data_IF_973562029249
#
_entry.id   IF_973562029249
#
_cell.length_a   1.000
_cell.length_b   1.000
_cell.length_c   1.000
_cell.angle_alpha   90.00
_cell.angle_beta   90.00
_cell.angle_gamma   90.00
#
_symmetry.space_group_name_H-M   'P 1'
#
loop_
_entity.id
_entity.type
_entity.pdbx_description
1 polymer ?
#
# COMPACT_ATOMS: atom_id res chain seq x y z
N UNK A 1 81.94 -25.25 -28.05
CA UNK A 1 80.48 -25.55 -28.11
C UNK A 1 79.62 -24.12 -27.70
N UNK A 2 78.74 -23.67 -28.44
CA UNK A 2 77.52 -22.64 -28.93
C UNK A 2 76.63 -22.67 -27.86
N UNK A 3 76.27 -21.42 -27.56
CA UNK A 3 75.45 -20.88 -27.02
C UNK A 3 74.21 -22.21 -26.67
N UNK A 4 73.59 -22.54 -27.94
CA UNK A 4 72.67 -23.09 -28.18
C UNK A 4 72.76 -24.52 -27.19
N UNK A 5 73.99 -25.68 -27.62
CA UNK A 5 74.59 -26.79 -26.73
C UNK A 5 74.14 -26.45 -25.80
N UNK A 6 74.73 -25.50 -24.78
CA UNK A 6 74.26 -25.05 -23.74
C UNK A 6 73.11 -24.97 -22.67
N UNK A 7 71.99 -24.21 -23.73
CA UNK A 7 71.02 -24.11 -23.53
C UNK A 7 69.84 -25.51 -23.12
N UNK A 8 70.17 -26.37 -24.74
CA UNK A 8 69.80 -27.75 -24.63
C UNK A 8 70.50 -28.45 -23.51
N UNK A 9 71.79 -28.18 -22.98
CA UNK A 9 72.12 -29.35 -21.69
C UNK A 9 71.49 -28.88 -20.10
N UNK A 10 70.93 -27.35 -20.65
CA UNK A 10 70.17 -26.96 -19.48
C UNK A 10 68.59 -27.41 -19.42
N UNK A 11 68.51 -27.38 -20.63
CA UNK A 11 66.64 -27.56 -20.65
C UNK A 11 66.59 -29.33 -20.50
N UNK A 12 67.14 -30.22 -20.61
CA UNK A 12 67.37 -31.59 -20.68
C UNK A 12 67.73 -31.65 -18.75
N UNK A 13 68.59 -31.02 -18.33
CA UNK A 13 68.95 -31.28 -16.35
C UNK A 13 67.54 -30.78 -15.52
N UNK A 14 67.11 -30.03 -16.57
CA UNK A 14 66.09 -29.14 -15.78
C UNK A 14 64.79 -29.48 -16.18
N UNK A 15 64.66 -30.91 -17.26
CA UNK A 15 63.50 -31.85 -17.23
C UNK A 15 64.03 -33.09 -16.55
N UNK A 16 65.37 -33.52 -15.96
CA UNK A 16 65.83 -34.65 -15.19
C UNK A 16 65.38 -34.60 -14.08
N UNK A 17 65.48 -32.98 -13.49
CA UNK A 17 65.36 -32.15 -11.92
C UNK A 17 63.71 -32.26 -11.67
N UNK A 18 62.83 -32.10 -12.77
CA UNK A 18 61.70 -31.44 -12.53
C UNK A 18 60.30 -32.79 -12.75
N UNK A 19 61.17 -33.73 -13.33
CA UNK A 19 60.02 -35.27 -14.02
C UNK A 19 59.01 -34.51 -14.71
N UNK A 20 59.23 -33.51 -15.80
CA UNK A 20 58.37 -33.00 -16.61
C UNK A 20 59.12 -32.28 -18.19
N UNK A 21 58.54 -32.80 -19.13
CA UNK A 21 58.90 -32.37 -20.43
C UNK A 21 58.30 -30.80 -20.12
N UNK A 22 59.34 -29.98 -20.94
CA UNK A 22 59.13 -28.18 -21.49
C UNK A 22 57.64 -28.36 -21.85
N UNK A 23 57.05 -29.19 -22.88
CA UNK A 23 55.71 -28.96 -22.56
C UNK A 23 54.48 -29.37 -22.02
N UNK A 24 54.87 -30.90 -20.92
CA UNK A 24 54.37 -30.35 -19.61
C UNK A 24 54.43 -29.56 -18.28
N UNK A 25 55.56 -28.65 -18.63
CA UNK A 25 55.70 -27.99 -17.90
C UNK A 25 55.26 -26.76 -18.03
N UNK A 26 55.10 -26.32 -19.08
CA UNK A 26 54.20 -25.10 -20.45
C UNK A 26 52.77 -25.43 -20.59
N UNK A 27 52.01 -26.38 -20.12
CA UNK A 27 50.68 -26.86 -19.95
C UNK A 27 50.35 -26.82 -18.46
N UNK A 28 50.88 -27.04 -17.37
CA UNK A 28 50.98 -26.95 -16.01
C UNK A 28 50.59 -25.54 -15.39
N UNK A 29 51.97 -24.93 -16.15
CA UNK A 29 51.82 -23.71 -15.87
C UNK A 29 50.68 -22.55 -16.69
N UNK A 30 50.05 -23.04 -17.65
CA UNK A 30 48.90 -22.42 -17.89
C UNK A 30 47.88 -22.54 -17.73
N UNK A 31 47.40 -24.28 -17.14
CA UNK A 31 46.36 -24.31 -16.26
C UNK A 31 46.49 -23.69 -14.91
N UNK A 32 47.53 -23.49 -14.52
CA UNK A 32 47.72 -22.80 -13.26
C UNK A 32 47.22 -21.25 -13.37
N UNK A 33 48.52 -20.77 -13.94
CA UNK A 33 47.22 -19.32 -14.28
C UNK A 33 46.24 -19.04 -14.82
N UNK A 34 45.76 -19.94 -15.64
CA UNK A 34 44.01 -20.06 -16.09
C UNK A 34 42.99 -20.10 -14.78
N UNK A 35 42.82 -21.04 -13.82
CA UNK A 35 42.76 -21.18 -12.95
C UNK A 35 42.69 -20.21 -11.38
N UNK A 36 43.69 -19.43 -11.73
CA UNK A 36 43.71 -18.59 -10.67
C UNK A 36 43.48 -17.30 -11.24
N UNK A 37 43.54 -17.00 -12.61
CA UNK A 37 43.42 -15.39 -13.00
C UNK A 37 41.64 -15.94 -12.83
N UNK A 38 41.09 -17.10 -13.37
CA UNK A 38 39.61 -17.13 -13.08
C UNK A 38 38.58 -17.20 -11.54
N UNK A 39 39.86 -17.54 -11.01
CA UNK A 39 39.50 -17.17 -9.07
C UNK A 39 39.26 -16.05 -8.76
N UNK A 40 40.53 -14.98 -9.47
CA UNK A 40 40.89 -13.75 -9.06
C UNK A 40 39.41 -13.07 -9.96
N UNK A 41 38.69 -13.22 -11.01
CA UNK A 41 38.34 -12.43 -11.55
C UNK A 41 37.05 -12.93 -11.28
N UNK A 42 36.22 -13.99 -10.42
CA UNK A 42 35.78 -14.63 -9.93
C UNK A 42 35.17 -13.90 -8.42
N UNK A 43 36.36 -13.32 -7.77
CA UNK A 43 36.41 -12.19 -6.86
C UNK A 43 35.60 -10.74 -6.72
N UNK A 44 36.67 -10.64 -7.90
CA UNK A 44 36.59 -9.29 -8.22
C UNK A 44 35.21 -8.71 -8.69
N UNK A 45 34.36 -9.95 -9.61
CA UNK A 45 33.05 -9.64 -9.86
C UNK A 45 32.03 -9.79 -8.66
N UNK A 46 32.23 -10.90 -7.79
CA UNK A 46 31.77 -10.55 -6.56
C UNK A 46 31.95 -9.48 -6.11
N UNK A 47 32.79 -8.88 -5.70
CA UNK A 47 32.81 -7.47 -4.94
C UNK A 47 32.26 -6.45 -5.53
N UNK A 48 32.68 -5.90 -7.34
CA UNK A 48 31.86 -4.97 -7.82
C UNK A 48 29.74 -5.32 -7.86
N UNK A 49 29.76 -6.80 -7.61
CA UNK A 49 28.00 -7.25 -7.50
C UNK A 49 27.55 -6.60 -6.10
N UNK A 50 28.66 -6.72 -5.13
CA UNK A 50 28.13 -6.22 -3.94
C UNK A 50 28.21 -4.76 -3.72
N UNK A 51 29.31 -4.19 -4.46
CA UNK A 51 29.52 -2.41 -4.10
C UNK A 51 28.38 -1.88 -4.62
N UNK A 52 28.16 -2.06 -6.22
CA UNK A 52 27.23 -1.98 -6.59
C UNK A 52 25.54 -2.28 -6.19
N UNK A 53 25.16 -3.61 -5.74
CA UNK A 53 24.07 -3.28 -4.97
C UNK A 53 23.80 -2.41 -3.91
N UNK A 54 24.72 -2.31 -2.86
CA UNK A 54 24.69 -1.37 -2.10
C UNK A 54 24.55 -0.46 -1.97
N UNK A 55 25.38 0.13 -2.98
CA UNK A 55 25.28 1.80 -4.22
C UNK A 55 23.64 2.13 -4.52
N UNK A 56 23.21 1.14 -5.05
CA UNK A 56 22.19 0.80 -5.46
C UNK A 56 20.67 0.95 -4.62
N UNK A 57 21.07 0.25 -3.36
CA UNK A 57 20.00 0.27 -1.98
C UNK A 57 19.76 1.96 -1.50
N UNK A 58 21.15 2.15 -1.20
CA UNK A 58 21.73 3.61 -0.87
C UNK A 58 20.89 5.03 -1.37
N UNK A 59 21.22 4.53 -2.88
CA UNK A 59 20.10 5.42 -4.08
C UNK A 59 18.59 5.50 -4.02
N UNK A 60 18.56 4.07 -3.95
CA UNK A 60 16.83 4.55 -4.50
C UNK A 60 16.40 4.44 -2.74
N UNK A 61 16.66 4.18 -1.19
CA UNK A 61 16.52 5.22 -0.28
C UNK A 61 16.38 6.63 -0.28
N UNK A 62 17.55 7.16 -0.80
CA UNK A 62 17.75 8.63 -0.89
C UNK A 62 16.22 9.19 -1.96
N UNK A 63 16.30 8.35 -3.17
CA UNK A 63 15.12 9.13 -4.20
C UNK A 63 13.56 8.52 -3.72
N UNK A 64 13.77 7.68 -2.61
CA UNK A 64 12.31 7.69 -1.97
C UNK A 64 12.15 8.64 -0.66
N UNK A 65 13.08 9.18 0.07
CA UNK A 65 12.83 10.01 1.43
C UNK A 65 12.63 10.98 -0.14
N UNK A 66 13.51 11.52 -0.72
CA UNK A 66 13.05 12.78 -1.83
C UNK A 66 12.15 12.99 -1.91
N UNK A 67 11.12 12.15 -2.64
CA UNK A 67 9.75 11.91 -3.07
C UNK A 67 8.86 11.47 -2.08
N UNK A 68 9.18 11.45 -0.98
CA UNK A 68 7.87 11.23 0.15
C UNK A 68 8.06 12.89 0.95
N UNK A 69 9.43 13.47 0.79
CA UNK A 69 9.76 14.44 1.26
C UNK A 69 9.21 15.90 0.23
N UNK A 70 8.94 15.38 -0.99
CA UNK A 70 8.18 16.37 -2.04
C UNK A 70 6.91 16.38 -2.04
N UNK A 71 6.19 15.03 -1.82
CA UNK A 71 4.97 14.50 -2.14
C UNK A 71 3.86 14.37 -0.63
N UNK A 72 4.98 14.46 0.28
CA UNK A 72 3.69 14.18 1.37
C UNK A 72 3.12 15.16 1.76
N UNK A 73 3.19 16.70 1.35
CA UNK A 73 2.29 17.62 1.85
C UNK A 73 1.08 17.44 0.90
N UNK A 74 1.37 17.84 -0.58
CA UNK A 74 0.31 17.88 -1.04
C UNK A 74 -0.82 15.96 -1.16
N UNK A 75 -0.40 15.14 -0.73
CA UNK A 75 -0.77 13.83 -0.69
C UNK A 75 -1.41 13.92 0.57
N UNK A 76 -1.17 14.14 1.95
CA UNK A 76 -1.71 14.51 3.19
C UNK A 76 -2.98 15.31 3.07
N UNK A 77 -2.80 16.17 2.35
CA UNK A 77 -3.65 17.39 1.76
C UNK A 77 -5.05 16.41 1.33
N UNK A 78 -4.63 16.50 -0.13
CA UNK A 78 -5.65 15.77 -0.56
C UNK A 78 -6.60 14.57 -0.10
N UNK A 79 -6.07 13.63 0.70
CA UNK A 79 -6.51 12.55 1.50
C UNK A 79 -7.30 12.64 3.15
N UNK A 80 -6.27 13.68 3.34
CA UNK A 80 -7.12 13.81 5.01
C UNK A 80 -8.36 15.02 5.57
N UNK A 81 -8.70 16.11 3.65
CA UNK A 81 -9.70 16.95 3.90
C UNK A 81 -10.39 16.96 2.84
N UNK A 82 -11.88 17.62 3.00
CA UNK A 82 -12.68 17.75 2.33
C UNK A 82 -13.08 18.94 2.56
N UNK A 83 -13.45 19.76 1.56
CA UNK A 83 -14.17 20.90 1.47
C UNK A 83 -15.64 20.36 1.51
N UNK A 84 -16.32 21.72 1.71
CA UNK A 84 -17.99 21.77 2.10
C UNK A 84 -18.06 23.48 1.23
N UNK A 85 -18.60 23.00 0.09
CA UNK A 85 -19.19 24.86 -0.17
C UNK A 85 -20.63 25.17 0.24
N UNK A 86 -20.69 26.63 0.68
CA UNK A 86 -21.41 27.29 1.71
C UNK A 86 -22.16 28.42 0.46
N UNK A 87 -23.47 28.29 0.63
CA UNK A 87 -24.68 28.99 -0.21
C UNK A 87 -24.42 30.71 -0.05
N UNK A 88 -23.76 31.01 1.20
CA UNK A 88 -23.28 32.34 1.52
C UNK A 88 -21.72 32.90 2.23
N UNK A 89 -21.55 33.31 2.44
CA UNK A 89 -20.47 33.53 3.62
C UNK A 89 -20.50 34.45 4.68
N UNK A 90 -22.13 34.51 4.66
CA UNK A 90 -22.60 34.63 5.99
C UNK A 90 -23.12 33.48 6.83
N UNK A 91 -23.35 32.16 6.32
CA UNK A 91 -22.91 30.49 6.66
C UNK A 91 -21.92 30.50 7.73
N UNK A 92 -20.05 30.98 7.15
CA UNK A 92 -19.29 31.06 8.15
C UNK A 92 -19.65 31.51 9.55
N UNK A 93 -20.17 32.58 9.74
CA UNK A 93 -20.42 33.25 11.03
C UNK A 93 -21.49 32.61 11.81
N UNK A 94 -22.25 31.63 10.76
CA UNK A 94 -23.15 30.90 11.47
C UNK A 94 -22.60 29.65 12.41
N UNK A 95 -21.72 28.78 11.51
CA UNK A 95 -21.38 28.19 11.80
C UNK A 95 -20.21 28.08 13.08
N UNK A 96 -19.13 29.10 12.89
CA UNK A 96 -18.66 29.07 14.42
C UNK A 96 -19.49 30.09 15.39
N UNK A 97 -21.15 30.49 15.20
CA UNK A 97 -21.27 30.61 16.59
C UNK A 97 -20.93 32.11 17.07
N UNK A 98 -21.81 32.54 18.01
CA UNK A 98 -21.69 33.35 19.04
C UNK A 98 -20.26 32.65 20.27
N UNK A 99 -19.03 33.17 20.84
CA UNK A 99 -17.75 32.40 20.91
C UNK A 99 -17.50 31.39 20.51
N UNK A 100 -17.09 31.16 19.15
CA UNK A 100 -16.91 29.99 18.53
C UNK A 100 -17.87 28.15 18.96
N UNK A 101 -19.24 28.75 20.36
CA UNK A 101 -19.72 27.62 20.58
C UNK A 101 -20.33 26.30 19.31
N UNK A 102 -20.81 26.63 18.02
CA UNK A 102 -20.91 25.50 17.55
C UNK A 102 -19.89 25.07 16.85
N UNK A 103 -18.99 26.01 16.25
CA UNK A 103 -17.65 25.16 15.69
C UNK A 103 -17.61 23.59 16.78
N UNK A 104 -17.09 24.60 18.01
CA UNK A 104 -16.84 23.37 18.75
C UNK A 104 -17.31 22.33 19.26
N UNK A 105 -18.93 22.88 19.40
CA UNK A 105 -19.85 21.54 19.39
C UNK A 105 -19.88 20.85 18.23
N UNK A 106 -20.18 20.90 17.02
CA UNK A 106 -19.65 20.33 15.38
C UNK A 106 -18.10 19.05 16.14
N UNK A 107 -16.97 19.73 15.90
CA UNK A 107 -15.92 19.24 16.15
C UNK A 107 -15.81 18.48 17.71
N UNK A 108 -16.22 18.55 18.16
CA UNK A 108 -16.54 17.72 19.72
C UNK A 108 -17.37 16.44 19.82
N UNK A 109 -18.61 16.58 18.63
CA UNK A 109 -19.37 15.95 18.15
C UNK A 109 -18.99 14.57 17.04
N UNK A 110 -17.91 15.31 16.12
CA UNK A 110 -17.88 14.48 14.88
C UNK A 110 -16.26 13.79 15.45
N UNK A 111 -15.42 14.54 16.13
CA UNK A 111 -13.79 14.47 16.23
C UNK A 111 -13.30 14.83 14.72
N UNK A 112 -13.97 15.88 14.27
CA UNK A 112 -13.36 16.55 12.62
C UNK A 112 -13.13 17.65 13.17
N UNK A 113 -11.61 18.06 13.14
CA UNK A 113 -11.53 19.72 12.68
C UNK A 113 -11.83 20.77 11.49
N UNK A 114 -12.40 21.33 12.08
CA UNK A 114 -13.04 22.93 10.64
C UNK A 114 -12.44 23.87 10.78
N UNK A 115 -11.43 23.43 9.35
CA UNK A 115 -10.87 24.99 9.20
C UNK A 115 -11.70 26.22 8.51
N UNK A 116 -11.35 27.19 8.90
CA UNK A 116 -12.64 28.07 7.99
C UNK A 116 -11.78 29.19 7.86
N UNK A 117 -10.83 29.51 7.10
CA UNK A 117 -9.92 31.07 6.47
C UNK A 117 -10.72 31.38 5.55
N UNK A 118 -10.24 32.31 4.71
CA UNK A 118 -10.49 33.55 3.91
C UNK A 118 -10.54 32.82 2.65
N UNK A 119 -10.87 31.14 2.18
CA UNK A 119 -11.20 30.82 1.03
C UNK A 119 -13.19 31.29 0.98
N UNK A 120 -13.61 31.92 0.06
CA UNK A 120 -14.61 31.73 -0.29
C UNK A 120 -15.49 30.81 -0.16
N UNK A 121 -17.09 31.04 0.63
CA UNK A 121 -18.00 29.86 0.41
C UNK A 121 -17.53 28.74 0.97
N UNK A 122 -16.34 28.48 1.27
CA UNK A 122 -15.72 27.35 1.98
C UNK A 122 -15.04 26.87 2.85
N UNK A 123 -15.67 25.84 3.61
CA UNK A 123 -15.08 25.60 4.85
C UNK A 123 -14.72 24.12 4.59
N UNK A 124 -13.60 24.04 5.04
CA UNK A 124 -12.85 22.45 5.13
C UNK A 124 -12.89 21.56 6.10
N UNK A 125 -12.79 20.75 5.94
CA UNK A 125 -13.27 19.47 7.06
C UNK A 125 -11.77 19.00 6.99
N UNK A 126 -10.97 18.10 8.54
CA UNK A 126 -9.83 17.93 8.52
C UNK A 126 -9.60 16.78 9.59
N UNK A 127 -10.02 15.43 9.16
CA UNK A 127 -9.65 14.52 10.04
C UNK A 127 -9.03 13.19 9.73
N UNK A 128 -7.89 12.35 10.00
CA UNK A 128 -7.48 11.40 9.61
C UNK A 128 -8.37 10.22 9.19
N UNK A 129 -9.55 9.78 9.85
CA UNK A 129 -10.83 9.03 9.30
C UNK A 129 -11.46 9.58 8.39
N UNK A 130 -11.84 8.59 7.11
CA UNK A 130 -12.77 9.10 6.13
C UNK A 130 -13.75 9.02 6.93
N UNK A 131 -14.55 8.28 7.46
CA UNK A 131 -16.07 8.15 7.66
C UNK A 131 -16.15 9.11 8.58
N UNK A 132 -14.99 9.85 9.51
CA UNK A 132 -15.76 10.39 10.76
C UNK A 132 -15.86 11.78 9.48
N UNK A 133 -15.01 12.15 8.81
CA UNK A 133 -15.05 13.35 7.16
C UNK A 133 -16.64 13.57 6.86
N UNK A 134 -17.15 11.94 6.31
CA UNK A 134 -18.11 11.81 6.13
C UNK A 134 -19.27 12.32 6.67
N UNK A 135 -19.42 11.86 8.11
CA UNK A 135 -20.55 11.89 9.01
C UNK A 135 -20.67 13.91 8.70
N UNK A 136 -19.12 14.67 9.45
CA UNK A 136 -19.05 15.75 9.93
C UNK A 136 -19.21 16.71 8.48
N UNK A 137 -19.19 15.74 7.20
CA UNK A 137 -19.73 16.69 5.63
C UNK A 137 -21.55 16.25 5.55
N UNK A 138 -21.74 15.11 5.73
CA UNK A 138 -23.31 15.12 5.79
C UNK A 138 -24.11 15.90 6.87
N UNK A 139 -23.51 15.76 8.32
CA UNK A 139 -24.02 16.78 9.14
C UNK A 139 -24.00 18.70 8.76
N UNK A 140 -22.99 18.71 8.38
CA UNK A 140 -22.61 20.11 8.53
C UNK A 140 -23.67 20.72 6.95
N UNK A 141 -23.76 19.82 5.83
CA UNK A 141 -24.37 20.04 4.72
C UNK A 141 -26.44 19.81 5.28
N UNK A 142 -26.40 19.14 6.21
CA UNK A 142 -28.04 19.42 6.37
C UNK A 142 -27.95 20.52 7.56
N UNK A 143 -27.19 20.54 8.45
CA UNK A 143 -27.49 21.89 9.16
C UNK A 143 -27.52 23.26 8.17
N UNK A 144 -26.76 23.29 7.44
CA UNK A 144 -27.11 24.73 6.33
C UNK A 144 -28.13 24.49 5.35
N UNK A 145 -28.87 23.73 5.41
CA UNK A 145 -29.91 23.39 4.51
C UNK A 145 -31.13 23.59 5.67
N UNK A 146 -31.40 22.90 6.88
CA UNK A 146 -31.84 23.58 7.76
C UNK A 146 -31.83 24.84 8.69
N UNK A 147 -31.11 25.62 8.41
CA UNK A 147 -30.67 26.68 9.06
C UNK A 147 -30.17 26.96 10.17
N UNK A 148 -30.65 26.15 11.08
CA UNK A 148 -30.83 26.29 12.43
C UNK A 148 -29.57 25.17 13.13
N UNK A 149 -28.36 26.19 13.10
CA UNK A 149 -27.35 26.13 13.75
C UNK A 149 -26.90 26.25 15.29
N UNK A 150 -26.67 25.00 16.45
CA UNK A 150 -26.97 25.27 17.95
C UNK A 150 -26.60 23.90 17.95
N UNK A 151 -25.86 23.85 19.81
CA UNK A 151 -25.18 22.40 20.33
C UNK A 151 -25.80 21.37 20.09
N UNK A 152 -27.13 21.41 21.08
CA UNK A 152 -27.93 20.60 21.08
C UNK A 152 -28.59 20.11 19.55
N UNK A 153 -28.75 20.71 18.64
CA UNK A 153 -28.94 20.79 16.90
C UNK A 153 -28.01 19.67 16.44
N UNK A 154 -26.78 20.25 16.49
CA UNK A 154 -25.36 19.49 15.97
C UNK A 154 -25.20 17.74 16.43
N UNK A 155 -25.48 17.81 18.17
CA UNK A 155 -25.30 16.88 18.33
C UNK A 155 -26.45 15.77 18.19
N UNK A 156 -27.67 16.07 17.89
CA UNK A 156 -28.93 15.28 17.27
C UNK A 156 -28.58 14.94 15.82
N UNK A 157 -28.13 15.70 15.01
CA UNK A 157 -28.01 15.68 13.64
C UNK A 157 -26.84 14.53 13.31
N UNK A 158 -25.39 14.95 13.78
CA UNK A 158 -24.43 14.04 14.06
C UNK A 158 -24.78 12.78 14.12
N UNK A 159 -25.59 12.59 15.28
CA UNK A 159 -26.23 10.82 15.42
C UNK A 159 -26.71 10.86 14.42
N UNK A 160 -27.87 11.02 14.09
CA UNK A 160 -28.71 10.37 12.60
C UNK A 160 -27.47 10.36 11.52
N UNK A 161 -26.92 11.04 11.22
CA UNK A 161 -25.95 10.92 9.86
C UNK A 161 -24.91 9.76 10.50
N UNK A 162 -24.25 9.56 11.66
CA UNK A 162 -23.66 8.39 11.65
C UNK A 162 -24.39 7.07 11.66
N UNK A 163 -26.20 6.89 12.05
CA UNK A 163 -26.90 5.80 11.68
C UNK A 163 -27.01 6.03 11.02
N UNK A 164 -27.26 6.76 9.76
CA UNK A 164 -27.86 6.94 7.87
C UNK A 164 -26.04 6.42 7.39
N UNK A 165 -25.05 6.94 7.91
CA UNK A 165 -23.74 6.25 7.38
C UNK A 165 -23.97 4.96 7.54
N UNK A 166 -24.04 4.52 8.55
CA UNK A 166 -23.91 3.04 9.23
C UNK A 166 -24.82 2.20 7.93
N UNK A 167 -25.97 2.41 7.87
CA UNK A 167 -27.31 1.66 6.47
C UNK A 167 -26.42 2.18 4.95
N UNK A 168 -25.73 2.99 5.02
CA UNK A 168 -25.13 3.22 3.50
C UNK A 168 -23.99 2.07 3.74
N UNK A 169 -22.95 1.82 4.58
CA UNK A 169 -22.15 0.93 4.22
C UNK A 169 -22.26 -0.28 4.17
N UNK A 170 -23.52 -0.28 5.00
CA UNK A 170 -24.23 -2.07 4.85
C UNK A 170 -24.98 -1.96 3.31
N UNK A 171 -25.18 -1.77 2.53
CA UNK A 171 -26.15 -1.39 1.05
C UNK A 171 -24.81 -1.63 0.25
N UNK A 172 -24.05 -0.97 0.41
CA UNK A 172 -22.77 -0.54 -0.61
C UNK A 172 -22.11 -1.89 -0.33
N UNK A 173 -21.75 -2.56 0.98
CA UNK A 173 -20.88 -3.75 1.40
C UNK A 173 -21.96 -4.98 0.45
N UNK A 174 -23.38 -5.01 0.88
CA UNK A 174 -24.51 -6.07 -0.13
C UNK A 174 -24.32 -5.91 -1.34
N UNK A 175 -24.41 -4.49 -2.64
CA UNK A 175 -24.39 -4.71 -3.67
C UNK A 175 -22.71 -5.36 -4.48
N UNK A 176 -21.94 -3.92 -3.46
CA UNK A 176 -20.13 -4.97 -3.90
C UNK A 176 -20.45 -6.52 -4.12
N UNK A 177 -20.95 -6.99 -3.05
CA UNK A 177 -20.86 -8.83 -3.20
C UNK A 177 -21.93 -9.29 -4.16
N UNK A 178 -22.82 -8.63 -4.20
CA UNK A 178 -23.77 -9.20 -5.29
C UNK A 178 -23.06 -9.01 -6.63
N UNK A 179 -22.59 -7.54 -7.10
CA UNK A 179 -21.58 -7.00 -8.25
C UNK A 179 -20.89 -8.31 -8.52
N UNK A 180 -20.17 -8.70 -8.22
CA UNK A 180 -18.84 -9.47 -7.83
C UNK A 180 -19.34 -10.93 -7.93
N UNK A 181 -20.79 -11.58 -7.93
CA UNK A 181 -21.39 -12.48 -7.39
C UNK A 181 -20.81 -13.40 -6.58
N UNK A 182 -20.27 -12.90 -5.52
CA UNK A 182 -19.78 -13.63 -3.82
C UNK A 182 -20.93 -13.54 -3.22
N UNK A 183 -20.81 -15.12 -3.18
CA UNK A 183 -21.73 -15.17 -1.40
C UNK A 183 -21.80 -15.75 -0.39
N UNK A 184 -22.42 -15.84 0.63
CA UNK A 184 -21.71 -16.23 2.02
C UNK A 184 -21.00 -15.60 2.64
N UNK A 185 -20.41 -14.31 2.62
CA UNK A 185 -19.36 -13.68 3.38
C UNK A 185 -19.78 -13.07 4.46
N UNK A 186 -19.41 -13.05 5.91
CA UNK A 186 -19.99 -12.70 6.88
C UNK A 186 -20.14 -11.55 7.12
N UNK A 187 -21.25 -10.92 7.57
CA UNK A 187 -21.98 -9.71 7.80
C UNK A 187 -20.98 -8.02 8.46
N UNK A 188 -20.07 -8.58 8.85
CA UNK A 188 -19.14 -7.87 9.62
C UNK A 188 -18.34 -7.71 8.17
N UNK A 189 -17.70 -8.79 7.57
CA UNK A 189 -16.51 -8.56 6.35
C UNK A 189 -17.73 -7.38 5.11
N UNK A 190 -18.76 -7.79 5.13
CA UNK A 190 -19.39 -6.88 4.30
C UNK A 190 -19.21 -5.41 4.65
N UNK A 191 -19.93 -5.20 5.84
CA UNK A 191 -19.69 -4.28 6.57
C UNK A 191 -18.63 -3.34 6.09
N UNK A 192 -17.00 -4.09 6.52
CA UNK A 192 -15.88 -3.77 6.30
C UNK A 192 -15.65 -3.21 4.81
N UNK A 193 -16.69 -4.18 3.63
CA UNK A 193 -15.87 -3.93 2.45
C UNK A 193 -16.71 -3.10 2.25
N UNK A 194 -17.53 -2.54 2.45
CA UNK A 194 -18.53 -1.22 2.56
C UNK A 194 -17.51 0.11 2.43
N UNK A 195 -17.32 0.02 3.78
CA UNK A 195 -16.16 1.35 4.39
C UNK A 195 -14.99 1.47 3.33
N UNK A 196 -14.89 0.65 2.54
CA UNK A 196 -13.38 0.85 1.29
C UNK A 196 -14.41 2.19 0.49
N UNK A 197 -15.30 2.12 0.51
CA UNK A 197 -15.99 3.15 -0.38
C UNK A 197 -15.64 4.59 -0.18
N UNK A 198 -15.53 5.04 1.13
CA UNK A 198 -15.15 6.23 1.55
C UNK A 198 -13.60 6.36 1.70
N UNK A 199 -12.32 4.85 0.88
CA UNK A 199 -11.39 5.11 1.46
C UNK A 199 -10.51 5.37 0.05
N UNK A 200 -9.36 5.75 0.07
CA UNK A 200 -9.10 5.73 -1.56
C UNK A 200 -7.51 5.64 -0.79
N UNK A 201 -7.04 4.52 -2.38
CA UNK A 201 -5.30 4.98 -1.82
C UNK A 201 -4.85 4.47 -3.32
N UNK A 202 -3.85 5.27 -3.74
CA UNK A 202 -3.11 5.40 -5.16
C UNK A 202 -4.11 5.86 -5.95
N UNK A 203 -4.67 7.07 -5.58
CA UNK A 203 -5.85 7.88 -6.48
C UNK A 203 -6.73 7.03 -6.71
N UNK A 204 -6.86 5.75 -6.48
CA UNK A 204 -8.43 5.08 -6.54
C UNK A 204 -9.03 4.61 -5.72
N UNK A 205 -9.88 4.36 -5.65
CA UNK A 205 -11.17 4.02 -4.44
C UNK A 205 -11.23 2.53 -4.36
N UNK A 206 -10.77 2.21 -3.65
CA UNK A 206 -10.42 1.19 -2.66
C UNK A 206 -11.54 -0.19 -2.87
N UNK A 207 -13.05 0.26 -3.44
CA UNK A 207 -14.61 -0.61 -3.04
C UNK A 207 -14.01 -0.90 -4.58
N UNK A 208 -14.19 -0.04 -5.59
CA UNK A 208 -13.84 -0.10 -6.84
C UNK A 208 -12.66 -1.17 -7.19
N UNK A 209 -11.28 -0.99 -6.92
CA UNK A 209 -10.17 -1.38 -7.21
C UNK A 209 -10.63 -3.18 -6.81
N UNK A 210 -11.27 -3.40 -5.93
CA UNK A 210 -11.94 -4.85 -5.43
C UNK A 210 -12.48 -5.47 -6.29
N UNK A 211 -13.35 -4.68 -6.73
CA UNK A 211 -14.39 -5.69 -7.33
C UNK A 211 -13.42 -5.71 -9.19
N UNK A 212 -13.00 -4.70 -9.74
CA UNK A 212 -11.80 -4.92 -10.29
C UNK A 212 -11.24 -6.21 -10.56
N UNK A 213 -10.25 -6.17 -9.09
CA UNK A 213 -9.21 -7.27 -9.34
C UNK A 213 -10.17 -8.74 -9.12
N UNK A 214 -11.81 -8.47 -8.47
CA UNK A 214 -12.39 -9.80 -7.92
C UNK A 214 -12.69 -9.95 -9.58
N UNK A 215 -13.30 -9.11 -10.49
CA UNK A 215 -13.39 -9.27 -11.77
C UNK A 215 -12.08 -10.41 -12.78
N UNK A 216 -11.22 -9.67 -12.73
CA UNK A 216 -9.95 -10.40 -13.32
C UNK A 216 -9.65 -11.70 -12.57
N UNK A 217 -10.03 -11.42 -11.36
CA UNK A 217 -9.04 -13.33 -10.74
C UNK A 217 -10.37 -13.98 -11.28
N UNK A 218 -11.08 -13.78 -11.62
CA UNK A 218 -12.30 -14.55 -11.55
C UNK A 218 -12.17 -15.33 -13.36
N UNK A 219 -12.01 -14.27 -14.22
CA UNK A 219 -11.44 -14.45 -15.55
C UNK A 219 -9.99 -15.29 -15.98
N UNK A 220 -9.01 -15.00 -14.95
CA UNK A 220 -7.84 -16.06 -14.88
C UNK A 220 -8.16 -17.20 -14.61
N UNK A 221 -8.94 -17.44 -13.50
CA UNK A 221 -9.10 -18.22 -13.43
C UNK A 221 -9.65 -19.95 -14.04
N UNK A 222 -11.11 -18.67 -14.74
CA UNK A 222 -11.67 -19.31 -15.76
C UNK A 222 -10.76 -19.87 -16.43
N UNK A 223 -9.23 -19.19 -17.34
CA UNK A 223 -8.42 -19.75 -18.25
C UNK A 223 -7.79 -21.10 -17.85
N UNK A 224 -7.55 -20.53 -16.39
CA UNK A 224 -7.05 -21.57 -16.18
C UNK A 224 -7.27 -22.84 -15.84
N UNK A 225 -8.75 -22.99 -15.54
CA UNK A 225 -9.57 -24.27 -15.18
C UNK A 225 -9.20 -24.51 -13.36
N UNK A 226 -9.10 -23.31 -12.36
CA UNK A 226 -9.54 -23.16 -11.38
C UNK A 226 -10.62 -22.42 -11.00
N UNK A 227 -10.63 -22.88 -9.43
CA UNK A 227 -11.96 -22.41 -9.04
C UNK A 227 -12.17 -20.55 -8.86
N UNK A 228 -13.49 -20.62 -10.28
CA UNK A 228 -13.61 -18.58 -10.19
C UNK A 228 -14.38 -18.15 -8.67
N UNK A 229 -15.15 -19.60 -8.18
CA UNK A 229 -15.51 -18.65 -7.07
C UNK A 229 -14.72 -17.97 -6.05
N UNK A 230 -13.51 -19.19 -5.55
CA UNK A 230 -12.87 -18.45 -4.78
C UNK A 230 -11.43 -17.83 -5.44
N UNK A 231 -11.36 -17.50 -6.45
CA UNK A 231 -10.74 -16.30 -7.02
C UNK A 231 -11.39 -15.03 -6.44
N UNK A 232 -12.27 -15.07 -7.17
CA UNK A 232 -13.54 -13.81 -7.04
C UNK A 232 -13.16 -13.42 -5.49
N UNK A 233 -13.55 -14.17 -4.61
CA UNK A 233 -13.57 -14.05 -3.26
C UNK A 233 -12.64 -13.46 -3.09
N UNK A 234 -11.45 -14.13 -3.09
CA UNK A 234 -10.04 -13.63 -2.90
C UNK A 234 -9.51 -12.44 -3.58
N UNK A 235 -9.80 -11.94 -4.62
CA UNK A 235 -10.02 -10.94 -5.06
C UNK A 235 -10.57 -9.64 -4.75
N UNK A 236 -12.10 -9.95 -3.91
CA UNK A 236 -13.02 -8.88 -3.26
C UNK A 236 -12.01 -8.28 -2.06
N UNK A 237 -11.86 -9.78 -1.50
CA UNK A 237 -11.50 -9.42 0.25
C UNK A 237 -9.76 -8.86 0.16
N UNK A 238 -9.24 -8.76 -1.27
CA UNK A 238 -7.59 -8.91 -1.00
C UNK A 238 -7.00 -7.42 0.40
N UNK A 239 -7.58 -6.74 0.01
CA UNK A 239 -7.30 -5.58 0.76
C UNK A 239 -8.34 -4.76 1.58
N UNK A 240 -9.28 -5.46 2.08
CA UNK A 240 -10.69 -5.33 3.16
C UNK A 240 -9.76 -5.13 4.65
N UNK A 241 -8.25 -5.36 5.00
CA UNK A 241 -7.56 -4.13 5.65
C UNK A 241 -7.38 -3.18 5.44
N UNK A 242 -7.64 -2.39 4.65
CA UNK A 242 -7.74 -1.40 4.52
C UNK A 242 -8.91 0.05 4.87
N UNK A 243 -9.71 -0.55 5.22
CA UNK A 243 -10.90 -0.91 6.43
C UNK A 243 -10.66 0.11 7.65
N UNK A 244 -9.52 -0.75 8.07
CA UNK A 244 -9.15 -0.48 9.51
C UNK A 244 -7.80 0.15 9.83
N UNK A 245 -6.53 -0.02 9.22
CA UNK A 245 -5.26 0.00 8.70
C UNK A 245 -4.85 1.30 9.61
N UNK A 246 -6.12 2.01 9.51
CA UNK A 246 -6.14 4.02 10.30
C UNK A 246 -6.25 3.57 12.00
N UNK A 247 -6.68 2.23 12.62
CA UNK A 247 -7.19 2.51 13.79
C UNK A 247 -5.85 0.78 14.27
N UNK A 248 -5.56 0.33 13.46
CA UNK A 248 -4.54 -1.11 13.67
C UNK A 248 -3.34 -0.88 13.07
N UNK A 249 -1.93 -0.98 13.82
CA UNK A 249 -0.40 -1.02 13.63
C UNK A 249 -0.41 -1.90 12.68
N UNK A 250 0.29 -2.17 11.58
CA UNK A 250 0.50 -3.09 10.45
C UNK A 250 0.76 -3.07 9.04
N UNK A 251 0.96 -4.19 8.41
CA UNK A 251 0.59 -4.05 7.01
C UNK A 251 -0.65 -4.53 6.66
N UNK A 252 -1.68 -3.98 5.95
CA UNK A 252 -3.20 -4.07 5.59
C UNK A 252 -3.19 -5.68 5.23
N UNK A 253 -2.30 -6.02 4.24
CA UNK A 253 -2.33 -7.83 3.54
C UNK A 253 -2.37 -7.97 5.26
N UNK A 254 -1.37 -8.36 6.12
CA UNK A 254 -1.84 -8.90 7.33
C UNK A 254 -3.11 -8.62 8.72
N UNK A 255 -3.48 -7.52 8.50
CA UNK A 255 -4.29 -6.67 9.25
C UNK A 255 -5.85 -7.28 8.54
N UNK A 256 -5.77 -7.29 7.44
CA UNK A 256 -7.31 -8.28 6.59
C UNK A 256 -7.11 -9.63 6.64
N UNK A 257 -6.07 -10.24 7.01
CA UNK A 257 -5.97 -12.12 6.74
C UNK A 257 -6.67 -11.98 8.25
N UNK A 258 -6.06 -11.40 9.88
CA UNK A 258 -6.35 -12.00 10.39
C UNK A 258 -8.32 -11.00 10.93
N UNK A 259 -8.62 -10.37 10.19
CA UNK A 259 -9.96 -9.97 10.27
C UNK A 259 -10.60 -10.96 9.38
N UNK A 260 -10.21 -11.25 7.99
CA UNK A 260 -11.07 -12.39 7.20
C UNK A 260 -10.77 -13.76 8.43
N UNK A 261 -9.77 -13.83 8.67
CA UNK A 261 -9.52 -15.12 10.26
C UNK A 261 -10.70 -14.80 10.89
N UNK A 262 -11.22 -14.05 11.61
CA UNK A 262 -11.81 -13.50 12.76
C UNK A 262 -13.34 -14.46 12.21
N UNK A 263 -13.93 -13.81 11.09
CA UNK A 263 -14.90 -14.29 10.63
C UNK A 263 -15.27 -15.59 9.70
N UNK A 264 -14.07 -16.13 10.10
CA UNK A 264 -14.11 -17.84 9.52
C UNK A 264 -13.73 -17.93 7.57
N UNK A 265 -13.30 -17.62 7.38
CA UNK A 265 -13.07 -17.16 6.13
C UNK A 265 -11.99 -18.97 5.84
N UNK A 266 -11.68 -19.15 4.46
CA UNK A 266 -11.67 -20.34 4.58
C UNK A 266 -9.56 -20.01 4.39
N UNK A 267 -8.81 -21.52 4.51
CA UNK A 267 -7.17 -20.81 4.54
C UNK A 267 -6.39 -20.27 3.15
N UNK A 268 -7.01 -20.74 2.38
CA UNK A 268 -7.16 -20.52 0.62
C UNK A 268 -7.15 -19.00 0.82
N UNK A 269 -8.26 -18.55 0.93
CA UNK A 269 -8.88 -17.06 1.05
C UNK A 269 -7.55 -15.89 1.77
N UNK A 270 -7.55 -16.73 3.35
CA UNK A 270 -6.20 -15.99 3.97
C UNK A 270 -5.15 -15.82 3.62
N UNK A 271 -4.73 -16.73 3.10
CA UNK A 271 -3.41 -16.97 2.28
C UNK A 271 -3.30 -16.07 1.33
N UNK A 272 -3.94 -15.96 0.02
CA UNK A 272 -4.63 -14.59 -0.85
C UNK A 272 -4.09 -13.11 -0.44
N UNK A 273 -5.02 -13.13 0.91
CA UNK A 273 -5.14 -11.89 1.35
C UNK A 273 -3.87 -11.53 2.06
N UNK A 274 -3.04 -12.81 2.65
CA UNK A 274 -1.96 -12.29 3.46
C UNK A 274 -0.59 -12.17 2.46
N UNK A 275 -0.35 -12.79 1.28
CA UNK A 275 0.56 -12.48 0.41
C UNK A 275 0.25 -12.39 -0.82
N UNK A 276 -0.42 -10.88 -0.70
CA UNK A 276 -0.84 -10.39 -1.84
C UNK A 276 0.31 -9.24 -2.26
N UNK A 277 0.67 -8.89 -1.31
CA UNK A 277 2.36 -8.10 -1.07
C UNK A 277 3.90 -8.81 -1.52
N UNK A 278 3.43 -10.25 -1.56
CA UNK A 278 4.75 -10.80 -1.34
C UNK A 278 5.25 -10.84 -0.27
N UNK A 279 4.69 -10.19 1.11
CA UNK A 279 4.90 -9.97 2.60
C UNK A 279 5.45 -11.63 3.17
N UNK A 280 5.42 -12.20 2.63
CA UNK A 280 4.98 -14.03 3.54
C UNK A 280 5.30 -15.07 2.62
#
# INVERSE_FOLDING_TARGET
ETLNERIDEQEHRLQEVSGLTAEEARQRLFAEIESRTRHEAAKMMRLIEAEARETADRKAKEIIACSIQRYAGDYVGEHTVTAVTLPSEDMKGRIIGREGRNIRALEAATGVDLIIDDTPETVILSAYSPLRRQVAKMALERLIQDGRIHPARIEDVVHKCEQELEVQIREVGEQATFDAGVHGIHPELVRFLGQLRYRTSFTQNVLQHSLEVSALCGMMAAELGMDIKKAKRAGLLHDIGKAVDHEVEGPHALIGADLAKKYNESKEILHAIAAHHEDQ
#
